data_IF_412742253297
#
_entry.id   IF_412742253297
#
_cell.length_a   1.000
_cell.length_b   1.000
_cell.length_c   1.000
_cell.angle_alpha   90.00
_cell.angle_beta   90.00
_cell.angle_gamma   90.00
#
_symmetry.space_group_name_H-M   'P 1'
#
loop_
_entity.id
_entity.type
_entity.pdbx_description
1 polymer ?
#
# COMPACT_ATOMS: atom_id res chain seq x y z
N UNK A 1 -8.04 -20.82 17.86
CA UNK A 1 -7.13 -20.51 17.15
C UNK A 1 -6.27 -19.76 17.59
N UNK A 2 -4.80 -19.64 17.20
CA UNK A 2 -3.90 -19.11 18.34
C UNK A 2 -3.50 -17.88 17.83
N UNK A 3 -2.64 -17.13 18.68
CA UNK A 3 -2.91 -15.60 17.58
C UNK A 3 -1.56 -15.43 16.71
N UNK A 4 -0.46 -16.80 16.49
CA UNK A 4 0.29 -16.48 15.61
C UNK A 4 -0.45 -17.20 14.36
N UNK A 5 -1.11 -17.76 13.91
CA UNK A 5 -2.15 -18.26 12.89
C UNK A 5 -3.15 -17.16 12.04
N UNK A 6 -3.58 -15.99 13.06
CA UNK A 6 -4.15 -14.93 13.18
C UNK A 6 -3.18 -13.79 12.15
N UNK A 7 -1.87 -14.24 12.69
CA UNK A 7 -0.84 -13.26 12.16
C UNK A 7 -0.85 -13.35 10.77
N UNK A 8 -0.42 -14.41 10.51
CA UNK A 8 0.03 -15.74 9.46
C UNK A 8 -1.02 -14.84 8.35
N UNK A 9 -2.55 -15.58 8.64
CA UNK A 9 -3.62 -15.34 7.92
C UNK A 9 -3.55 -14.02 7.47
N UNK A 10 -3.59 -12.91 8.36
CA UNK A 10 -3.28 -11.37 8.17
C UNK A 10 -2.48 -10.81 7.02
N UNK A 11 -0.95 -11.33 6.90
CA UNK A 11 -0.10 -11.14 6.41
C UNK A 11 -0.57 -11.28 5.24
N UNK A 12 -0.95 -12.40 4.54
CA UNK A 12 -1.36 -13.59 3.60
C UNK A 12 -2.69 -12.51 2.89
N UNK A 13 -3.25 -12.11 4.14
CA UNK A 13 -4.64 -11.48 2.99
C UNK A 13 -3.72 -9.83 2.51
N UNK A 14 -3.05 -9.35 3.16
CA UNK A 14 -2.50 -8.23 3.24
C UNK A 14 -1.99 -8.02 1.98
N UNK A 15 -0.77 -9.68 1.42
CA UNK A 15 -0.22 -9.62 0.38
C UNK A 15 -0.90 -10.02 -0.62
N UNK A 16 -2.22 -10.27 -0.74
CA UNK A 16 -2.82 -10.13 -1.70
C UNK A 16 -3.55 -9.35 -2.40
N UNK A 17 -3.97 -8.69 -1.12
CA UNK A 17 -4.62 -7.09 -1.80
C UNK A 17 -3.76 -6.31 -2.03
N UNK A 18 -2.45 -6.03 -2.08
CA UNK A 18 -1.57 -5.12 -2.49
C UNK A 18 -1.26 -5.73 -3.89
N UNK A 19 -1.35 -6.78 -4.29
CA UNK A 19 -1.01 -7.74 -5.70
C UNK A 19 -2.30 -7.34 -6.23
N UNK A 20 -4.02 -7.35 -5.55
CA UNK A 20 -4.71 -6.39 -6.56
C UNK A 20 -4.97 -5.29 -6.94
N UNK A 21 -4.32 -4.76 -5.97
CA UNK A 21 -4.26 -2.84 -5.89
C UNK A 21 -2.90 -2.50 -6.89
N UNK A 22 -2.04 -3.45 -7.14
CA UNK A 22 -0.95 -3.13 -8.06
C UNK A 22 -1.75 -3.59 -9.51
N UNK A 23 -2.53 -4.65 -9.61
CA UNK A 23 -3.18 -4.72 -11.19
C UNK A 23 -4.19 -3.82 -10.98
N UNK A 24 -4.76 -3.20 -10.63
CA UNK A 24 -5.75 -2.56 -11.02
C UNK A 24 -5.27 -1.25 -11.77
N UNK A 25 -4.18 -0.91 -11.59
CA UNK A 25 -3.68 0.57 -12.15
C UNK A 25 -3.27 -0.01 -13.83
N UNK A 26 -3.29 -1.05 -13.84
CA UNK A 26 -3.42 -1.65 -15.79
C UNK A 26 -4.66 -2.35 -16.26
N UNK A 27 -5.67 -1.86 -15.66
CA UNK A 27 -7.14 -2.37 -16.03
C UNK A 27 -8.28 -1.34 -16.40
N UNK A 28 -7.98 -0.18 -16.26
CA UNK A 28 -8.48 0.50 -16.99
C UNK A 28 -7.35 2.07 -18.08
N UNK A 29 -7.83 2.28 -18.88
CA UNK A 29 -7.43 3.07 -20.16
C UNK A 29 -7.15 4.49 -19.69
N UNK A 30 -7.95 4.82 -18.93
CA UNK A 30 -7.64 6.02 -18.43
C UNK A 30 -6.87 6.28 -17.24
N UNK A 31 -6.01 5.16 -16.25
CA UNK A 31 -4.80 5.18 -15.96
C UNK A 31 -3.54 4.95 -16.86
N UNK A 32 -3.71 4.13 -17.70
CA UNK A 32 -2.95 3.75 -18.61
C UNK A 32 -2.05 5.96 -19.53
N UNK A 33 -3.54 6.29 -20.12
CA UNK A 33 -3.14 7.73 -20.23
C UNK A 33 -3.15 8.25 -19.33
N UNK A 34 -2.36 8.33 -17.88
CA UNK A 34 -2.18 9.00 -17.11
C UNK A 34 -1.26 8.60 -16.59
N UNK A 35 -0.60 7.32 -16.67
CA UNK A 35 0.43 7.01 -15.93
C UNK A 35 1.39 7.47 -15.22
N UNK A 36 1.74 8.73 -15.50
CA UNK A 36 2.91 9.35 -14.84
C UNK A 36 1.95 10.16 -13.74
N UNK A 37 1.38 9.76 -13.44
CA UNK A 37 0.28 10.58 -11.97
C UNK A 37 0.62 9.69 -11.09
N UNK A 38 0.37 8.39 -11.59
CA UNK A 38 0.19 6.90 -10.72
C UNK A 38 1.49 6.36 -10.43
N UNK A 39 1.97 6.60 -11.29
CA UNK A 39 3.34 6.04 -11.36
C UNK A 39 4.16 6.10 -9.74
N UNK A 40 4.05 6.92 -9.15
CA UNK A 40 4.49 7.09 -7.56
C UNK A 40 3.99 6.03 -6.60
N UNK A 41 2.55 6.35 -6.76
CA UNK A 41 1.83 4.93 -6.01
C UNK A 41 2.03 3.50 -6.43
N UNK A 42 1.44 3.49 -7.64
CA UNK A 42 2.16 2.08 -8.19
C UNK A 42 3.42 1.43 -7.60
N UNK A 43 4.64 2.46 -7.74
CA UNK A 43 5.82 2.33 -7.75
C UNK A 43 6.25 1.85 -5.71
N UNK A 44 5.51 2.59 -5.18
CA UNK A 44 5.20 2.31 -3.50
C UNK A 44 4.48 1.04 -3.34
N UNK A 45 3.37 0.70 -4.06
CA UNK A 45 2.70 -0.41 -3.96
C UNK A 45 3.60 -1.56 -3.76
N UNK A 46 4.49 -1.48 -5.29
CA UNK A 46 5.57 -2.45 -5.51
C UNK A 46 6.64 -2.83 -4.95
N UNK A 47 7.33 -1.85 -4.31
CA UNK A 47 8.23 -2.28 -3.06
C UNK A 47 7.48 -2.42 -1.79
N UNK A 48 6.91 -2.05 -1.84
CA UNK A 48 5.94 -2.99 -0.20
C UNK A 48 5.56 -4.55 -0.58
N UNK A 49 5.15 -4.75 -1.95
CA UNK A 49 4.96 -6.03 -2.43
C UNK A 49 6.55 -6.77 -2.11
N UNK A 50 7.61 -6.35 -2.44
CA UNK A 50 8.79 -6.89 -2.39
C UNK A 50 9.36 -6.68 -0.96
N UNK A 51 8.91 -5.93 0.13
CA UNK A 51 9.36 -6.30 1.58
C UNK A 51 8.60 -7.56 2.33
N UNK A 52 7.44 -7.87 1.70
CA UNK A 52 6.08 -9.24 1.62
C UNK A 52 7.65 -10.05 1.41
N UNK A 53 8.20 -10.16 0.19
CA UNK A 53 8.79 -11.45 -0.26
C UNK A 53 10.38 -11.57 0.75
N UNK A 54 10.55 -10.14 0.90
CA UNK A 54 12.13 -10.13 2.05
C UNK A 54 11.91 -10.86 3.15
N UNK A 55 10.63 -10.62 3.87
CA UNK A 55 10.28 -10.33 5.28
C UNK A 55 10.38 -9.63 5.81
N UNK A 56 10.93 -8.28 5.32
CA UNK A 56 11.21 -6.90 5.92
C UNK A 56 10.49 -6.38 6.16
N UNK A 57 9.58 -6.10 7.70
CA UNK A 57 8.74 -5.35 8.27
C UNK A 57 7.72 -5.29 7.82
N UNK A 58 6.90 -6.03 6.78
CA UNK A 58 5.97 -5.68 5.74
C UNK A 58 4.98 -5.04 6.48
N UNK A 59 4.03 -5.42 7.21
CA UNK A 59 2.89 -5.10 7.73
C UNK A 59 3.19 -3.80 8.33
N UNK A 60 4.51 -3.49 8.64
CA UNK A 60 5.02 -1.74 8.94
C UNK A 60 4.66 -0.72 7.59
N UNK A 61 5.15 -1.84 6.57
CA UNK A 61 5.10 -0.97 5.43
C UNK A 61 3.90 -1.05 5.04
N UNK A 62 3.14 -1.86 4.59
CA UNK A 62 1.63 -1.44 4.15
C UNK A 62 0.91 -0.78 5.25
N UNK A 63 0.81 -0.59 6.35
CA UNK A 63 0.40 0.65 7.23
C UNK A 63 0.78 1.81 7.02
N UNK A 64 2.26 2.18 6.60
CA UNK A 64 3.05 3.45 5.78
C UNK A 64 2.34 3.72 4.50
N UNK A 65 2.45 2.89 3.33
CA UNK A 65 1.77 3.13 2.72
C UNK A 65 0.09 3.33 2.57
N UNK A 66 -0.30 2.92 3.07
CA UNK A 66 -2.04 3.22 3.84
C UNK A 66 -1.92 4.83 3.68
N UNK A 67 -1.33 5.01 4.97
CA UNK A 67 -0.96 6.39 5.08
C UNK A 67 -0.69 7.47 3.55
N UNK A 68 0.79 7.19 3.20
CA UNK A 68 0.98 7.50 2.18
C UNK A 68 0.36 8.11 0.75
N UNK A 69 -0.96 6.87 0.32
CA UNK A 69 -2.10 7.03 -0.29
C UNK A 69 -3.08 7.89 -0.10
N UNK A 70 -3.31 7.83 0.96
CA UNK A 70 -4.17 8.82 1.42
C UNK A 70 -4.17 10.14 1.74
N UNK A 71 -2.46 10.26 1.78
CA UNK A 71 -1.74 12.03 1.74
C UNK A 71 -1.65 12.40 0.24
N UNK A 72 -1.72 11.21 -0.89
CA UNK A 72 -1.72 12.09 -2.47
C UNK A 72 -3.04 12.11 -2.50
N UNK A 73 -3.69 11.61 -1.95
CA UNK A 73 -5.84 11.75 -2.37
C UNK A 73 -5.54 13.25 -1.74
N UNK A 74 -5.14 13.86 -0.26
CA UNK A 74 -5.59 14.51 0.25
C UNK A 74 -4.78 15.67 -0.26
N UNK A 75 -3.64 15.84 -0.84
CA UNK A 75 -2.83 16.90 -1.02
C UNK A 75 -2.66 17.38 -2.71
N UNK A 76 -2.35 16.17 -3.18
CA UNK A 76 -2.70 15.72 -4.94
C UNK A 76 -3.50 15.71 -5.42
N UNK A 77 -4.56 15.71 -4.88
CA UNK A 77 -5.77 15.40 -5.63
C UNK A 77 -6.13 14.34 -6.20
N UNK A 78 -5.21 13.33 -5.93
CA UNK A 78 -5.28 11.93 -6.82
C UNK A 78 -6.76 11.68 -6.41
N UNK A 79 -7.06 11.16 -7.75
CA UNK A 79 -8.63 10.26 -8.03
C UNK A 79 -7.98 8.80 -7.92
N UNK A 80 -8.77 8.04 -7.40
CA UNK A 80 -8.67 6.63 -7.14
C UNK A 80 -10.35 5.83 -7.52
N UNK A 81 -10.29 4.81 -8.09
CA UNK A 81 -11.39 4.33 -9.09
C UNK A 81 -12.07 3.71 -7.62
N UNK A 82 -13.67 3.47 -7.45
CA UNK A 82 -13.95 2.77 -6.48
C UNK A 82 -13.71 1.59 -6.60
N UNK A 83 -12.70 0.82 -7.13
CA UNK A 83 -12.67 -0.59 -7.02
C UNK A 83 -11.08 -0.15 -6.48
N UNK A 84 -10.16 0.84 -6.12
CA UNK A 84 -8.88 0.68 -5.83
C UNK A 84 -9.18 1.49 -4.34
N UNK A 85 -10.18 2.43 -4.27
CA UNK A 85 -10.72 2.79 -3.22
C UNK A 85 -11.56 1.72 -2.04
N UNK A 86 -11.92 1.13 -2.53
CA UNK A 86 -11.98 -0.48 -1.61
C UNK A 86 -10.93 -1.03 -0.99
N UNK A 87 -10.31 -1.66 -2.24
CA UNK A 87 -8.86 -1.96 -1.80
C UNK A 87 -8.12 -1.80 -0.56
N UNK A 88 -7.89 -0.29 -0.83
CA UNK A 88 -7.63 1.10 0.42
C UNK A 88 -7.96 0.78 1.86
N UNK A 89 -9.23 0.50 1.62
CA UNK A 89 -10.02 0.71 2.87
C UNK A 89 -9.49 -0.67 3.18
N UNK A 90 -10.07 -1.92 2.69
CA UNK A 90 -9.48 -3.10 3.04
C UNK A 90 -8.19 -3.27 3.70
N UNK A 91 -7.17 -2.29 3.16
CA UNK A 91 -5.77 -2.48 3.49
C UNK A 91 -5.62 -1.70 4.58
N UNK A 92 -6.89 -0.75 5.01
CA UNK A 92 -6.43 -0.05 6.13
C UNK A 92 -6.80 -0.57 7.69
N UNK A 93 -8.05 -1.39 7.30
CA UNK A 93 -8.59 -2.37 8.23
C UNK A 93 -7.80 -3.43 8.77
N UNK A 94 -6.86 -3.76 7.93
CA UNK A 94 -5.65 -4.37 8.21
C UNK A 94 -4.51 -4.07 8.89
N UNK A 95 -4.37 -2.78 8.64
CA UNK A 95 -3.04 -2.32 9.02
C UNK A 95 -3.59 -0.99 10.31
N UNK A 96 -4.51 -1.28 10.23
CA UNK A 96 -4.53 0.27 11.69
C UNK A 96 -4.18 0.00 12.70
N UNK A 97 -3.75 -1.22 13.25
CA UNK A 97 -3.57 -1.65 14.68
C UNK A 97 -1.45 -1.77 14.26
N UNK A 98 -0.75 -2.14 13.24
CA UNK A 98 -0.20 -2.09 13.56
C UNK A 98 1.28 -0.68 14.12
N UNK A 99 2.00 -0.95 14.48
CA UNK A 99 2.93 -0.10 15.22
C UNK A 99 4.06 0.38 13.92
N UNK A 100 4.19 1.51 13.47
CA UNK A 100 5.07 2.36 12.39
C UNK A 100 6.10 2.98 12.55
N UNK A 101 6.69 3.15 13.87
CA UNK A 101 7.40 3.72 14.58
C UNK A 101 9.07 3.35 14.16
N UNK A 102 9.31 2.59 13.58
CA UNK A 102 10.50 1.86 12.75
C UNK A 102 10.57 2.54 11.57
N UNK A 103 9.60 2.56 11.12
CA UNK A 103 9.65 2.43 9.58
C UNK A 103 9.17 3.98 8.91
N UNK A 104 9.23 4.86 9.77
CA UNK A 104 9.54 6.16 9.68
C UNK A 104 10.42 7.21 9.39
N UNK A 105 11.19 6.92 7.94
CA UNK A 105 12.45 7.52 7.42
C UNK A 105 12.44 9.08 6.64
N UNK A 106 10.97 9.42 6.32
CA UNK A 106 11.18 10.30 5.17
C UNK A 106 9.62 11.44 5.60
N UNK A 107 9.20 12.14 4.94
CA UNK A 107 8.00 12.65 5.07
C UNK A 107 6.84 11.86 4.09
N UNK A 108 5.64 12.15 5.12
CA UNK A 108 4.65 11.34 4.65
C UNK A 108 4.15 11.15 3.08
N UNK A 109 4.38 12.01 2.56
CA UNK A 109 4.04 12.08 1.05
C UNK A 109 5.00 11.96 -0.05
N UNK A 110 6.18 11.24 0.66
CA UNK A 110 7.57 10.79 -0.34
C UNK A 110 7.50 9.88 -0.41
N UNK A 111 7.50 9.21 -1.43
CA UNK A 111 7.70 7.85 -2.16
C UNK A 111 9.19 7.33 -1.93
N UNK A 112 9.87 8.15 -1.50
CA UNK A 112 11.19 7.17 -0.80
C UNK A 112 11.53 6.74 0.38
N UNK A 113 10.30 6.98 0.86
CA UNK A 113 9.83 6.06 2.20
C UNK A 113 9.89 4.86 2.12
N UNK A 114 9.85 4.19 1.08
CA UNK A 114 9.79 3.01 0.09
C UNK A 114 10.95 2.39 -0.40
N UNK A 115 11.86 2.44 -1.09
CA UNK A 115 13.17 2.82 -1.87
C UNK A 115 14.44 2.17 -0.77
N UNK A 116 14.34 2.09 0.43
CA UNK A 116 15.61 1.06 1.22
C UNK A 116 15.38 -0.27 1.23
#
# INVERSE_FOLDING_TARGET
>A
MSAKVIDAEKREQTYQLLNEFYQSFFSDVYNELNIHRYLPVRDAIANVIHKFIMDDHPMAFAGKLVMYIQTQIAFSHLRLSKQQLLLLHRLEDLTKNIDLTFVYTSPLDSNQQFVG
#
